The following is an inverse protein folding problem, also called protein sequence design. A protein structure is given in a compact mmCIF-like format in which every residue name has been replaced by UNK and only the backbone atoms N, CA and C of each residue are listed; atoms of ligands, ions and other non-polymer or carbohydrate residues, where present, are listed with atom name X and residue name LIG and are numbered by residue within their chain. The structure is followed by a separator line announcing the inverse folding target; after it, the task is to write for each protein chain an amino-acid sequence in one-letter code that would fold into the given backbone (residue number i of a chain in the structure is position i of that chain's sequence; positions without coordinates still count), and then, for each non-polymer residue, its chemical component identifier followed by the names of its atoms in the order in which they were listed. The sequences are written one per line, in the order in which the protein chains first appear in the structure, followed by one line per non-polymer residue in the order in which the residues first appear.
data_IF_276392640753
#
_entry.id   IF_276392640753
#
_cell.length_a   1.000
_cell.length_b   1.000
_cell.length_c   1.000
_cell.angle_alpha   90.00
_cell.angle_beta   90.00
_cell.angle_gamma   90.00
#
_symmetry.space_group_name_H-M   'P 1'
#
loop_
_entity.id
_entity.type
_entity.pdbx_description
1 polymer ?
#
# COMPACT_ATOMS: atom_id res chain seq x y z
N UNK A 1 -4.58 -63.87 19.79
CA UNK A 1 -6.55 -63.60 19.55
C UNK A 1 -6.42 -61.88 20.41
N UNK A 2 -5.91 -61.60 21.24
CA UNK A 2 -5.69 -60.23 22.07
C UNK A 2 -4.73 -59.38 20.52
N UNK A 3 -3.32 -59.74 19.93
CA UNK A 3 -3.04 -59.26 19.02
C UNK A 3 -3.88 -59.04 17.50
N UNK A 4 -4.50 -59.94 17.08
CA UNK A 4 -5.62 -59.61 16.28
C UNK A 4 -6.59 -58.50 16.56
N UNK A 5 -7.71 -58.54 17.46
CA UNK A 5 -8.33 -57.65 18.02
C UNK A 5 -7.87 -55.93 17.80
N UNK A 6 -6.17 -56.16 18.00
CA UNK A 6 -6.25 -54.58 17.75
C UNK A 6 -5.65 -54.11 16.88
N UNK A 7 -5.38 -54.59 15.61
CA UNK A 7 -5.98 -54.33 14.45
C UNK A 7 -6.38 -53.78 13.74
N UNK A 8 -7.81 -53.90 14.00
CA UNK A 8 -9.00 -53.84 13.43
C UNK A 8 -9.21 -52.19 13.92
N UNK A 9 -9.11 -51.95 15.39
CA UNK A 9 -9.37 -50.53 15.62
C UNK A 9 -8.51 -49.35 14.75
N UNK A 10 -7.39 -49.61 13.85
CA UNK A 10 -7.22 -48.50 13.23
C UNK A 10 -7.25 -48.08 11.67
N UNK A 11 -8.43 -48.32 11.28
CA UNK A 11 -8.87 -48.29 9.80
C UNK A 11 -10.30 -46.94 10.62
N UNK A 12 -9.24 -45.67 10.79
CA UNK A 12 -10.08 -44.98 10.99
C UNK A 12 -10.64 -44.36 9.54
N UNK A 13 -11.70 -43.78 9.58
CA UNK A 13 -12.90 -43.72 8.59
C UNK A 13 -11.90 -42.35 7.89
N UNK A 14 -10.96 -42.56 6.85
CA UNK A 14 -10.77 -41.70 5.83
C UNK A 14 -11.41 -41.44 4.43
N UNK A 15 -12.70 -41.93 4.72
CA UNK A 15 -12.62 -42.47 3.00
C UNK A 15 -14.36 -40.50 3.50
N UNK A 16 -14.01 -39.80 2.25
CA UNK A 16 -14.63 -38.49 2.21
C UNK A 16 -14.17 -37.62 2.62
N UNK A 17 -12.72 -37.53 3.80
CA UNK A 17 -12.25 -36.09 4.35
C UNK A 17 -11.71 -35.36 3.66
N UNK A 18 -11.41 -35.75 2.57
CA UNK A 18 -11.10 -34.89 0.86
C UNK A 18 -12.70 -33.47 1.00
N UNK A 19 -13.45 -34.84 0.47
CA UNK A 19 -14.82 -33.79 -0.01
C UNK A 19 -15.65 -33.24 1.01
N UNK A 20 -15.02 -33.39 2.40
CA UNK A 20 -15.71 -33.07 3.39
C UNK A 20 -15.04 -31.85 3.38
N UNK A 21 -13.55 -31.39 3.20
CA UNK A 21 -13.21 -30.52 3.78
C UNK A 21 -13.19 -29.40 2.05
N UNK A 22 -13.59 -29.75 1.73
CA UNK A 22 -14.16 -28.64 0.29
C UNK A 22 -15.18 -27.96 0.24
N UNK A 23 -15.01 -26.58 1.21
CA UNK A 23 -16.01 -25.87 1.27
C UNK A 23 -16.55 -25.63 -0.31
N UNK A 24 -17.87 -26.27 -0.46
CA UNK A 24 -19.00 -25.68 -1.18
C UNK A 24 -19.27 -24.36 -1.64
N UNK A 25 -18.89 -23.24 -0.81
CA UNK A 25 -19.59 -21.77 -1.15
C UNK A 25 -17.72 -21.28 -1.13
N UNK A 26 -16.38 -21.70 -1.41
CA UNK A 26 -15.35 -21.33 -1.93
C UNK A 26 -15.57 -21.34 -3.40
N UNK A 27 -15.62 -19.71 -3.45
CA UNK A 27 -15.24 -19.54 -4.83
C UNK A 27 -13.98 -20.37 -5.64
N UNK A 28 -13.73 -21.05 -6.64
CA UNK A 28 -12.50 -21.91 -6.98
C UNK A 28 -11.90 -20.71 -8.20
N UNK A 29 -12.54 -20.17 -8.44
CA UNK A 29 -12.20 -19.01 -9.50
C UNK A 29 -12.84 -17.34 -8.58
N UNK A 30 -12.25 -16.59 -8.41
CA UNK A 30 -12.43 -15.18 -8.02
C UNK A 30 -11.70 -14.43 -9.38
N UNK A 31 -13.19 -13.76 -10.16
CA UNK A 31 -12.28 -12.69 -10.89
C UNK A 31 -11.77 -12.01 -10.20
N UNK A 32 -11.03 -11.20 -11.03
CA UNK A 32 -9.62 -9.88 -10.27
C UNK A 32 -10.64 -9.04 -10.05
N UNK A 33 -11.23 -8.56 -10.62
CA UNK A 33 -11.78 -7.22 -10.71
C UNK A 33 -12.18 -6.98 -8.78
N UNK A 34 -13.28 -7.95 -7.85
CA UNK A 34 -13.15 -7.79 -6.48
C UNK A 34 -11.80 -7.45 -5.89
N UNK A 35 -11.03 -8.55 -6.08
CA UNK A 35 -9.52 -8.06 -5.51
C UNK A 35 -9.12 -7.25 -5.50
N UNK A 36 -9.11 -6.25 -7.23
CA UNK A 36 -8.70 -4.61 -6.63
C UNK A 36 -9.22 -3.43 -5.79
N UNK A 37 -10.83 -3.95 -6.17
CA UNK A 37 -11.54 -3.33 -4.85
C UNK A 37 -11.12 -2.97 -3.82
N UNK A 38 -10.81 -4.71 -3.06
CA UNK A 38 -10.30 -5.13 -1.77
C UNK A 38 -9.24 -4.24 -1.86
N UNK A 39 -8.20 -4.59 -2.56
CA UNK A 39 -6.62 -3.80 -2.53
C UNK A 39 -6.84 -2.32 -2.43
N UNK A 40 -7.24 -1.82 -3.21
CA UNK A 40 -7.39 0.07 -3.16
C UNK A 40 -7.74 0.43 -1.74
N UNK A 41 -8.64 -0.38 -1.14
CA UNK A 41 -9.58 0.23 0.22
C UNK A 41 -8.32 -0.37 1.00
N UNK A 42 -7.80 -1.74 1.23
CA UNK A 42 -6.71 -2.04 2.34
C UNK A 42 -5.17 -0.86 2.03
N UNK A 43 -5.00 -0.47 0.76
CA UNK A 43 -3.70 0.54 0.93
C UNK A 43 -4.26 1.86 1.10
N UNK A 44 -5.63 1.77 1.30
CA UNK A 44 -5.88 3.70 1.83
C UNK A 44 -5.57 4.24 2.84
N UNK A 45 -4.32 2.94 4.16
CA UNK A 45 -3.98 3.47 5.30
C UNK A 45 -5.12 3.10 6.01
N UNK A 46 -4.99 2.31 7.31
CA UNK A 46 -5.67 1.51 7.99
C UNK A 46 -5.55 2.38 9.68
N UNK A 47 -6.61 3.06 10.63
CA UNK A 47 -6.11 3.48 11.31
C UNK A 47 -4.84 3.51 12.02
N UNK A 48 -4.49 1.77 12.62
CA UNK A 48 -3.33 1.93 12.87
C UNK A 48 -2.39 2.18 12.58
N UNK A 49 -2.11 1.90 11.22
CA UNK A 49 -1.01 2.57 10.54
C UNK A 49 -0.70 4.02 10.80
N UNK A 50 -1.96 4.71 10.12
CA UNK A 50 -1.82 5.86 10.34
C UNK A 50 -1.64 6.41 11.53
N UNK A 51 -1.76 6.08 12.47
CA UNK A 51 -1.89 6.32 13.72
C UNK A 51 -0.22 6.43 14.53
N UNK A 52 0.05 4.90 14.27
CA UNK A 52 1.46 4.50 14.57
C UNK A 52 2.55 4.87 13.73
N UNK A 53 2.59 4.47 12.78
CA UNK A 53 3.90 4.95 11.67
C UNK A 53 3.88 6.56 11.35
N UNK A 54 3.04 7.06 10.98
CA UNK A 54 2.54 8.12 10.07
C UNK A 54 2.53 9.05 10.78
N UNK A 55 1.44 9.35 12.06
CA UNK A 55 1.42 10.18 12.89
C UNK A 55 2.71 10.33 14.41
N UNK A 56 2.39 9.19 15.14
CA UNK A 56 3.34 9.13 16.77
C UNK A 56 4.93 8.52 16.42
N UNK A 57 5.31 8.53 14.09
CA UNK A 57 6.28 8.08 14.48
C UNK A 57 6.93 9.48 13.64
N UNK A 58 6.63 9.00 12.06
CA UNK A 58 7.21 9.78 10.82
C UNK A 58 6.83 11.53 11.01
N UNK A 59 5.41 11.65 11.74
CA UNK A 59 5.03 13.14 11.52
C UNK A 59 5.53 14.01 13.45
N UNK A 60 6.06 13.01 14.04
CA UNK A 60 6.87 13.61 15.44
C UNK A 60 8.19 13.76 15.01
N UNK A 61 8.94 13.16 14.01
CA UNK A 61 10.42 13.08 13.78
C UNK A 61 10.16 14.46 12.80
N UNK A 62 9.58 14.44 12.16
CA UNK A 62 9.33 16.07 10.93
C UNK A 62 8.78 17.26 11.74
N UNK A 63 8.75 17.10 13.18
CA UNK A 63 8.52 17.93 13.76
C UNK A 63 6.61 18.78 13.57
N UNK A 64 5.81 17.82 12.77
CA UNK A 64 4.95 18.20 11.94
C UNK A 64 3.54 17.81 13.26
N UNK A 65 3.84 17.06 14.13
CA UNK A 65 2.71 16.52 14.76
C UNK A 65 3.35 16.36 16.12
N UNK A 66 2.71 16.35 16.93
CA UNK A 66 3.41 16.26 18.59
C UNK A 66 1.96 15.55 19.26
N UNK A 67 2.28 14.68 19.87
CA UNK A 67 1.24 13.88 20.77
C UNK A 67 1.58 13.76 22.36
N UNK A 68 1.31 14.28 23.36
CA UNK A 68 0.94 14.54 25.00
C UNK A 68 1.46 12.87 25.55
N UNK A 69 0.42 12.33 24.99
CA UNK A 69 0.75 10.61 25.25
C UNK A 69 2.02 9.84 24.91
N UNK A 70 2.04 10.19 23.39
CA UNK A 70 3.59 9.50 22.91
C UNK A 70 3.93 10.18 22.38
N UNK A 71 5.01 11.04 23.16
CA UNK A 71 5.78 12.17 22.62
C UNK A 71 7.22 11.70 22.19
N UNK A 72 7.07 10.08 22.42
CA UNK A 72 9.12 9.64 22.33
C UNK A 72 9.37 10.11 20.75
N UNK A 73 8.85 9.89 19.75
CA UNK A 73 9.23 10.25 18.53
C UNK A 73 9.82 11.85 18.39
N UNK A 74 9.16 12.81 19.37
CA UNK A 74 8.90 13.89 19.16
C UNK A 74 10.82 14.32 19.73
N UNK A 75 11.07 13.60 20.64
CA UNK A 75 12.36 13.53 21.11
C UNK A 75 13.32 12.48 20.71
N UNK A 76 13.57 11.84 19.43
CA UNK A 76 13.93 11.28 18.62
C UNK A 76 14.06 9.91 19.83
N UNK A 77 13.19 9.70 20.47
CA UNK A 77 13.67 8.14 21.31
C UNK A 77 12.84 6.99 20.13
N UNK A 78 13.80 6.19 20.09
CA UNK A 78 12.81 5.09 19.06
C UNK A 78 12.10 4.13 20.08
N UNK A 79 11.15 3.83 19.07
CA UNK A 79 9.95 2.60 19.57
C UNK A 79 9.65 2.03 17.88
N UNK A 80 10.18 0.64 18.23
CA UNK A 80 10.03 -0.22 17.51
C UNK A 80 8.52 -0.51 17.00
N UNK A 81 8.04 -0.60 18.32
CA UNK A 81 6.11 -0.70 17.65
C UNK A 81 5.45 -0.09 16.78
N UNK A 82 6.19 1.37 17.01
CA UNK A 82 5.44 2.25 16.54
C UNK A 82 6.14 1.91 14.11
N UNK A 83 7.32 2.00 14.36
CA UNK A 83 8.21 1.50 13.28
C UNK A 83 7.40 0.73 12.52
N UNK A 84 7.25 -0.76 13.28
CA UNK A 84 6.64 -2.12 12.46
C UNK A 84 5.26 -1.92 12.13
N UNK A 85 4.34 -1.10 12.81
CA UNK A 85 3.10 -1.20 12.45
C UNK A 85 2.70 -0.85 10.72
N UNK A 86 3.74 -0.01 9.86
CA UNK A 86 3.82 -0.08 8.34
C UNK A 86 4.79 -1.23 7.70
N UNK A 87 5.60 -2.07 8.25
CA UNK A 87 6.11 -2.89 7.65
C UNK A 87 5.14 -4.63 7.92
N UNK A 88 4.41 -4.62 9.27
CA UNK A 88 3.68 -5.87 9.66
C UNK A 88 2.44 -5.41 8.34
N UNK A 89 1.41 -4.70 8.22
CA UNK A 89 0.56 -4.76 7.99
C UNK A 89 0.90 -4.12 6.42
N UNK A 90 1.37 -3.69 5.58
CA UNK A 90 1.86 -3.93 3.99
C UNK A 90 2.46 -5.86 4.12
N UNK A 91 3.26 -5.74 4.40
CA UNK A 91 3.37 -7.46 4.03
C UNK A 91 2.41 -8.57 4.02
N UNK A 92 1.26 -8.03 4.99
CA UNK A 92 0.55 -9.99 5.61
C UNK A 92 -0.72 -8.80 4.72
N UNK A 93 -1.15 -8.25 3.98
CA UNK A 93 -2.28 -7.72 3.66
C UNK A 93 -1.90 -6.98 2.49
N UNK A 94 -1.77 -5.83 2.35
CA UNK A 94 -1.66 -4.89 0.96
C UNK A 94 -0.09 -5.92 -0.17
N UNK A 95 0.48 -6.31 0.36
CA UNK A 95 1.73 -7.04 -0.25
C UNK A 95 1.30 -7.94 -1.04
N UNK A 96 1.05 -8.85 -0.15
CA UNK A 96 0.25 -10.48 -0.80
C UNK A 96 -0.67 -10.05 -1.42
N UNK A 97 -2.09 -8.93 -1.43
CA UNK A 97 -2.84 -8.96 -2.74
C UNK A 97 -2.93 -9.01 -3.59
N UNK A 98 -1.44 -7.74 -4.10
CA UNK A 98 -0.92 -7.23 -5.05
C UNK A 98 -0.34 -8.68 -6.25
N UNK A 99 0.44 -8.77 -5.28
CA UNK A 99 1.43 -10.30 -5.54
C UNK A 99 0.06 -11.11 -6.52
N UNK A 100 -1.01 -11.81 -4.98
CA UNK A 100 -1.92 -12.28 -5.90
C UNK A 100 -2.80 -11.68 -7.54
N UNK A 101 -3.19 -11.12 -7.29
CA UNK A 101 -3.65 -10.18 -8.49
C UNK A 101 -2.88 -10.55 -9.77
N UNK A 102 -1.52 -10.63 -9.73
CA UNK A 102 -0.15 -10.04 -10.86
C UNK A 102 -0.08 -12.03 -11.03
N UNK A 103 0.09 -12.65 -9.78
CA UNK A 103 -0.30 -13.82 -10.29
C UNK A 103 -1.09 -14.68 -11.00
N UNK A 104 -2.43 -14.68 -10.67
CA UNK A 104 -3.21 -14.88 -11.30
C UNK A 104 -3.93 -13.79 -12.89
N UNK A 105 -3.62 -12.55 -12.92
CA UNK A 105 -3.46 -12.69 -14.87
C UNK A 105 -2.60 -12.98 -15.11
N UNK A 106 -1.60 -13.44 -14.66
CA UNK A 106 -0.31 -14.13 -15.70
C UNK A 106 -0.39 -15.10 -15.76
N UNK A 107 -1.04 -16.35 -14.69
CA UNK A 107 -1.57 -17.54 -14.85
C UNK A 107 -2.72 -17.41 -16.37
N UNK A 108 -3.02 -16.30 -16.03
CA UNK A 108 -4.69 -16.55 -17.50
C UNK A 108 -3.86 -15.61 -18.58
N UNK A 109 -2.60 -15.14 -18.64
CA UNK A 109 -2.00 -14.99 -19.77
C UNK A 109 -2.38 -13.13 -19.83
N UNK A 110 -3.29 -12.97 -18.80
CA UNK A 110 -3.45 -11.27 -18.85
C UNK A 110 -2.19 -10.32 -19.17
N UNK A 111 -2.10 -9.53 -20.02
CA UNK A 111 -0.93 -8.80 -20.16
C UNK A 111 -1.38 -7.13 -20.30
N UNK A 112 -2.41 -7.10 -20.18
CA UNK A 112 -3.78 -5.81 -20.55
C UNK A 112 -3.60 -4.84 -19.81
N UNK A 113 -4.73 -3.92 -19.66
CA UNK A 113 -5.05 -3.13 -18.71
C UNK A 113 -4.75 -3.26 -17.03
N UNK A 114 -5.36 -4.43 -16.78
CA UNK A 114 -5.50 -5.10 -15.35
C UNK A 114 -4.01 -5.07 -14.94
N UNK A 115 -3.08 -5.83 -15.69
CA UNK A 115 -1.86 -6.23 -14.96
C UNK A 115 -1.08 -4.77 -15.34
N UNK A 116 -1.67 -3.71 -16.16
CA UNK A 116 -0.89 -2.38 -16.14
C UNK A 116 -1.12 -1.81 -14.89
N UNK A 117 -2.14 -1.40 -14.25
CA UNK A 117 -2.69 -1.16 -13.25
C UNK A 117 -2.16 -2.21 -11.72
N UNK A 118 -2.33 -3.16 -11.61
CA UNK A 118 -1.43 -4.05 -10.54
C UNK A 118 0.01 -3.89 -10.45
N UNK A 119 0.64 -3.43 -11.24
CA UNK A 119 2.23 -3.24 -11.62
C UNK A 119 2.45 -1.93 -11.28
N UNK A 120 1.89 -0.48 -11.32
CA UNK A 120 1.39 0.81 -11.42
C UNK A 120 1.46 0.48 -9.47
N UNK A 121 0.45 0.07 -9.16
CA UNK A 121 -0.05 -0.59 -7.41
C UNK A 121 1.11 -1.05 -6.74
N UNK A 122 1.72 -1.95 -7.04
CA UNK A 122 2.72 -2.65 -6.27
C UNK A 122 4.02 -1.69 -6.55
N UNK A 123 4.14 -0.81 -6.69
CA UNK A 123 4.83 -0.02 -6.96
C UNK A 123 4.48 0.71 -5.76
N UNK A 124 3.33 1.72 -5.67
CA UNK A 124 2.86 2.41 -5.02
C UNK A 124 2.87 2.25 -3.83
N UNK A 125 2.75 0.69 -3.32
CA UNK A 125 2.96 0.31 -2.36
C UNK A 125 4.64 -0.16 -1.65
N UNK A 126 4.93 -0.63 -2.86
CA UNK A 126 6.41 -0.68 -2.12
C UNK A 126 7.71 0.40 -2.11
N UNK A 127 7.70 1.48 -2.86
CA UNK A 127 8.37 2.53 -2.94
C UNK A 127 7.82 3.28 -1.00
N UNK A 128 6.85 3.27 -0.52
CA UNK A 128 7.14 3.76 0.73
C UNK A 128 7.60 2.75 1.45
N UNK A 129 7.60 1.56 1.23
CA UNK A 129 8.43 0.48 2.42
C UNK A 129 9.91 0.96 2.02
N UNK A 130 10.59 0.90 0.89
CA UNK A 130 11.85 1.03 0.30
C UNK A 130 12.42 2.63 0.73
N UNK A 131 11.70 3.21 1.06
CA UNK A 131 11.57 4.66 1.67
C UNK A 131 11.82 4.86 3.17
N UNK A 132 11.37 3.81 3.70
CA UNK A 132 10.76 4.05 5.18
C UNK A 132 12.22 3.07 5.85
N UNK A 133 12.24 1.84 5.19
CA UNK A 133 13.18 0.63 5.93
C UNK A 133 14.73 0.36 4.84
N UNK A 134 14.89 1.47 3.88
CA UNK A 134 16.14 0.70 2.95
C UNK A 134 15.45 -0.84 2.49
N UNK A 135 16.62 -2.10 2.64
CA UNK A 135 16.76 -3.12 2.04
C UNK A 135 15.61 -3.56 2.54
N UNK A 136 14.59 -4.35 2.05
CA UNK A 136 13.11 -5.34 2.08
C UNK A 136 12.99 -6.08 1.11
N UNK A 137 12.19 -7.30 1.65
CA UNK A 137 11.48 -8.14 0.66
C UNK A 137 10.94 -7.89 -0.42
N UNK A 138 11.48 -7.95 -1.64
CA UNK A 138 10.44 -7.58 -2.97
C UNK A 138 10.67 -8.30 -4.10
N UNK A 139 11.53 -8.95 -4.13
CA UNK A 139 10.99 -9.96 -5.86
C UNK A 139 10.33 -10.71 -5.35
N UNK A 140 10.24 -11.76 -4.19
CA UNK A 140 10.17 -13.00 -3.57
C UNK A 140 8.74 -12.70 -2.45
N UNK A 141 8.48 -11.33 -2.26
CA UNK A 141 7.50 -11.19 -1.55
C UNK A 141 6.14 -11.36 -1.64
N UNK A 142 5.27 -11.86 -0.84
CA UNK A 142 3.86 -12.05 -0.87
C UNK A 142 3.65 -13.61 -1.86
N UNK A 143 4.89 -14.14 -1.68
CA UNK A 143 4.98 -15.65 -2.30
C UNK A 143 4.42 -16.95 -1.69
N UNK A 144 4.50 -16.54 -0.16
CA UNK A 144 4.16 -17.81 0.63
C UNK A 144 2.90 -18.63 0.74
N UNK A 145 1.81 -18.03 -0.21
CA UNK A 145 0.43 -18.80 -0.85
C UNK A 145 0.76 -19.55 -2.07
N UNK A 146 1.18 -18.95 -3.09
CA UNK A 146 1.63 -19.05 -4.32
C UNK A 146 2.37 -20.16 -4.43
N UNK A 147 3.91 -20.15 -3.55
CA UNK A 147 5.13 -21.24 -3.87
C UNK A 147 5.55 -21.45 -2.59
N UNK A 148 5.22 -21.28 -1.67
CA UNK A 148 4.84 -21.95 -0.21
C UNK A 148 6.48 -21.22 0.64
N UNK A 149 7.21 -19.85 -0.09
CA UNK A 149 8.26 -18.99 0.29
C UNK A 149 7.49 -18.34 1.28
N UNK A 150 7.81 -18.70 2.39
CA UNK A 150 7.12 -17.94 4.27
C UNK A 150 8.68 -17.04 4.62
N UNK A 151 9.71 -17.06 3.55
CA UNK A 151 11.11 -16.47 4.27
C UNK A 151 11.88 -15.75 3.23
N UNK A 152 10.77 -15.14 2.39
CA UNK A 152 11.64 -14.19 1.25
C UNK A 152 13.12 -13.55 2.07
N UNK A 153 13.96 -13.29 0.69
CA UNK A 153 15.27 -12.31 1.00
C UNK A 153 15.35 -11.44 0.73
N UNK A 154 15.80 -10.64 1.87
CA UNK A 154 16.00 -8.78 1.49
C UNK A 154 16.86 -8.85 0.18
N UNK A 155 15.96 -8.15 -0.16
CA UNK A 155 16.68 -7.21 -1.76
C UNK A 155 17.46 -5.60 -1.37
N UNK A 156 18.72 -5.64 -2.40
CA UNK A 156 19.18 -3.79 -2.33
C UNK A 156 18.36 -3.21 -2.95
N UNK A 157 18.23 -2.33 -1.95
CA UNK A 157 17.36 -1.00 -2.02
C UNK A 157 17.88 -0.27 -3.74
N UNK A 158 18.54 -0.37 -4.07
CA UNK A 158 18.58 0.11 -5.28
C UNK A 158 18.20 -0.81 -6.37
N UNK A 159 18.17 -1.62 -6.39
CA UNK A 159 18.07 -3.08 -7.14
C UNK A 159 16.57 -2.75 -6.95
N UNK A 160 15.71 -2.66 -6.26
CA UNK A 160 14.69 -2.58 -6.03
C UNK A 160 14.08 -1.65 -6.95
N UNK A 161 14.67 -0.13 -6.87
CA UNK A 161 13.93 1.11 -6.95
C UNK A 161 14.49 1.11 -8.64
N UNK A 162 15.77 0.70 -9.19
CA UNK A 162 15.83 0.08 -10.99
C UNK A 162 14.32 -0.65 -11.19
N UNK A 163 14.17 -1.63 -10.42
CA UNK A 163 12.72 -2.37 -11.15
C UNK A 163 11.59 -1.78 -10.82
N UNK A 164 11.22 -0.78 -9.63
CA UNK A 164 10.11 -0.29 -9.49
C UNK A 164 9.56 0.83 -11.07
N UNK A 165 11.47 1.49 -11.39
CA UNK A 165 10.85 2.37 -12.63
C UNK A 165 11.09 1.36 -13.95
N UNK A 166 11.30 0.22 -13.90
CA UNK A 166 10.99 -0.18 -15.38
C UNK A 166 9.37 -1.21 -14.90
N UNK A 167 8.58 -1.34 -14.04
CA UNK A 167 7.53 -1.80 -13.72
C UNK A 167 6.75 -0.84 -13.87
N UNK A 168 6.84 0.53 -13.71
CA UNK A 168 6.00 1.68 -14.21
C UNK A 168 5.72 1.59 -15.64
N UNK A 169 7.19 1.72 -16.22
CA UNK A 169 7.23 1.69 -17.34
C UNK A 169 6.33 0.87 -18.12
N UNK A 170 6.68 -0.59 -18.39
CA UNK A 170 5.77 -1.60 -18.90
C UNK A 170 4.06 -1.35 -18.18
N UNK A 171 3.60 -1.18 -16.67
CA UNK A 171 2.85 -0.91 -16.17
C UNK A 171 1.82 0.25 -17.03
N UNK A 172 2.39 1.20 -17.28
CA UNK A 172 1.78 2.40 -18.26
C UNK A 172 1.91 1.69 -19.61
N UNK A 173 2.49 0.90 -20.33
CA UNK A 173 2.55 0.84 -21.80
C UNK A 173 1.22 -0.28 -21.67
N UNK A 174 1.03 -1.03 -21.03
CA UNK A 174 0.14 -1.74 -20.76
C UNK A 174 -1.50 -1.26 -20.42
N UNK A 175 -1.67 -0.27 -20.15
CA UNK A 175 -3.01 0.06 -20.06
C UNK A 175 -3.58 0.64 -21.52
N UNK A 176 -4.20 0.16 -21.45
CA UNK A 176 -5.22 -0.16 -22.94
C UNK A 176 -6.41 1.74 -22.88
N UNK A 177 -7.48 1.25 -23.59
CA UNK A 177 -8.69 2.63 -23.94
C UNK A 177 -9.60 1.67 -23.35
N UNK A 178 -9.95 0.28 -22.89
CA UNK A 178 -11.18 -0.38 -22.42
C UNK A 178 -11.18 -0.22 -20.85
N UNK A 179 -12.00 0.39 -20.48
CA UNK A 179 -12.45 0.20 -18.85
C UNK A 179 -12.79 -1.48 -18.81
N UNK A 180 -11.81 -2.66 -17.78
CA UNK A 180 -12.14 -2.91 -17.70
C UNK A 180 -12.08 -3.44 -16.35
N UNK A 181 -11.35 -2.65 -15.59
CA UNK A 181 -12.23 -2.48 -14.07
C UNK A 181 -13.73 -2.17 -13.63
N UNK A 182 -14.32 -1.29 -14.03
CA UNK A 182 -15.31 -1.19 -14.12
C UNK A 182 -15.89 -0.23 -12.99
N UNK A 183 -16.69 -1.09 -11.83
CA UNK A 183 -16.99 -0.75 -10.58
C UNK A 183 -15.65 -1.08 -9.35
N UNK A 184 -14.62 -1.78 -9.63
CA UNK A 184 -13.84 -2.05 -8.83
C UNK A 184 -13.12 -0.94 -9.01
N UNK A 185 -12.72 0.00 -9.82
CA UNK A 185 -11.92 1.00 -10.07
C UNK A 185 -12.05 2.09 -8.95
N UNK A 186 -11.87 1.87 -7.43
CA UNK A 186 -12.06 2.93 -6.49
C UNK A 186 -11.29 3.82 -6.39
N UNK A 187 -10.45 3.78 -7.63
CA UNK A 187 -9.46 5.58 -7.39
C UNK A 187 -9.67 6.00 -8.55
N UNK A 188 -9.85 6.07 -9.67
CA UNK A 188 -9.94 6.85 -11.03
C UNK A 188 -11.36 6.41 -11.74
N UNK A 189 -12.05 5.32 -10.87
CA UNK A 189 -13.73 4.93 -11.89
C UNK A 189 -13.49 4.42 -13.32
N UNK A 190 -12.21 3.83 -13.39
CA UNK A 190 -12.10 3.16 -15.47
C UNK A 190 -11.81 4.27 -15.49
N UNK A 191 -11.19 5.70 -15.16
CA UNK A 191 -10.29 6.42 -16.30
C UNK A 191 -8.90 6.06 -16.61
N UNK A 192 -8.60 5.24 -17.25
CA UNK A 192 -7.29 4.33 -17.56
C UNK A 192 -6.44 5.78 -17.89
N UNK A 193 -6.73 7.16 -18.92
CA UNK A 193 -5.82 8.23 -18.72
C UNK A 193 -5.33 8.78 -17.52
N UNK A 194 -6.02 8.64 -16.69
CA UNK A 194 -5.72 9.19 -15.35
C UNK A 194 -4.48 8.33 -15.00
N UNK A 195 -4.62 6.84 -14.81
CA UNK A 195 -4.03 5.87 -14.37
C UNK A 195 -2.15 6.11 -15.07
N UNK A 196 -2.40 6.28 -16.62
CA UNK A 196 -1.18 6.59 -17.01
C UNK A 196 -0.54 7.95 -16.36
N UNK A 197 -1.30 8.67 -16.56
CA UNK A 197 -0.46 10.04 -15.50
C UNK A 197 -0.35 9.71 -14.05
N UNK A 198 -1.05 8.59 -13.38
CA UNK A 198 -0.54 8.40 -12.10
C UNK A 198 0.78 7.51 -11.95
N UNK A 199 1.00 6.59 -13.03
CA UNK A 199 2.32 6.03 -13.27
C UNK A 199 3.47 6.93 -13.71
N UNK A 200 3.12 7.58 -14.42
CA UNK A 200 4.12 8.54 -15.11
C UNK A 200 4.16 9.53 -13.71
N UNK A 201 3.91 9.98 -13.13
CA UNK A 201 4.26 10.99 -12.13
C UNK A 201 4.37 10.20 -10.95
N UNK A 202 4.45 8.83 -10.38
CA UNK A 202 4.88 8.09 -9.43
C UNK A 202 6.39 7.71 -10.31
N UNK A 203 6.78 7.50 -11.50
CA UNK A 203 7.65 7.16 -12.09
C UNK A 203 8.81 8.91 -11.69
N UNK A 204 8.48 9.66 -12.04
CA UNK A 204 8.59 11.17 -11.73
C UNK A 204 9.47 11.26 -10.34
N UNK A 205 8.34 10.88 -9.23
CA UNK A 205 8.66 11.16 -7.90
C UNK A 205 10.18 10.26 -7.54
N UNK A 206 9.70 9.10 -8.04
CA UNK A 206 10.94 7.92 -7.64
C UNK A 206 12.56 8.47 -8.38
N UNK A 207 12.07 8.69 -9.81
CA UNK A 207 13.49 9.51 -10.40
C UNK A 207 13.92 10.54 -9.89
N UNK A 208 13.17 11.47 -9.27
CA UNK A 208 13.73 12.71 -8.03
C UNK A 208 14.36 12.11 -7.25
N UNK A 209 13.97 11.26 -6.30
CA UNK A 209 14.77 10.62 -5.12
C UNK A 209 16.03 10.02 -5.20
N UNK A 210 16.11 9.36 -6.60
CA UNK A 210 17.94 8.69 -7.01
C UNK A 210 18.80 9.77 -7.16
N UNK A 211 17.82 10.97 -8.01
CA UNK A 211 19.02 11.81 -7.95
C UNK A 211 20.48 12.50 -7.58
N UNK A 212 20.76 12.37 -6.14
CA UNK A 212 21.93 12.77 -5.51
C UNK A 212 22.42 11.38 -5.55
N UNK A 213 22.09 10.11 -5.85
CA UNK A 213 23.20 8.70 -6.27
C UNK A 213 23.52 8.06 -7.83
N UNK A 214 22.10 8.80 -8.17
CA UNK A 214 22.26 8.56 -9.81
C UNK A 214 21.79 9.55 -10.32
N UNK A 215 22.47 10.79 -10.63
CA UNK A 215 22.06 11.88 -11.31
C UNK A 215 21.59 11.35 -13.05
N UNK A 216 22.27 10.74 -13.65
CA UNK A 216 22.22 9.81 -14.98
C UNK A 216 21.14 9.36 -15.04
N UNK A 217 20.63 7.92 -14.41
CA UNK A 217 19.77 7.40 -14.53
C UNK A 217 18.27 8.52 -14.35
N UNK A 218 18.35 9.46 -13.08
CA UNK A 218 17.44 10.36 -12.75
C UNK A 218 16.85 11.15 -13.83
N UNK A 219 17.78 11.76 -14.87
CA UNK A 219 17.62 12.59 -15.72
C UNK A 219 17.01 12.09 -16.89
N UNK A 220 16.84 10.83 -17.12
CA UNK A 220 16.58 10.10 -18.58
C UNK A 220 15.48 9.43 -17.88
N UNK A 221 15.31 8.80 -16.53
CA UNK A 221 13.55 8.62 -16.01
C UNK A 221 12.86 9.73 -16.00
N UNK A 222 12.92 10.48 -14.94
CA UNK A 222 12.18 11.97 -15.28
C UNK A 222 11.57 12.56 -16.37
N UNK A 223 12.78 12.37 -17.43
CA UNK A 223 12.41 13.04 -18.87
C UNK A 223 11.57 12.00 -19.75
N UNK A 224 11.58 10.57 -19.60
CA UNK A 224 10.47 9.52 -19.51
C UNK A 224 8.97 9.90 -18.92
N UNK A 225 8.95 10.12 -17.59
CA UNK A 225 7.82 10.43 -16.97
C UNK A 225 7.20 11.96 -17.72
N UNK A 226 8.07 13.11 -17.62
CA UNK A 226 7.58 13.90 -18.54
C UNK A 226 6.79 13.39 -19.51
N UNK A 227 7.56 13.40 -20.61
CA UNK A 227 7.32 12.92 -21.95
C UNK A 227 5.97 11.92 -21.96
N UNK A 228 5.72 11.22 -21.16
CA UNK A 228 4.80 10.02 -21.28
C UNK A 228 3.65 11.08 -20.34
N UNK A 229 3.34 12.05 -20.31
CA UNK A 229 2.34 13.17 -19.29
C UNK A 229 2.30 12.31 -18.08
N UNK A 230 2.27 13.25 -17.26
CA UNK A 230 2.02 13.51 -15.38
C UNK A 230 0.73 14.00 -15.14
N UNK A 231 0.44 13.82 -13.84
CA UNK A 231 -0.54 14.34 -13.36
C UNK A 231 -0.15 16.52 -13.14
N UNK A 232 -0.72 17.33 -13.54
CA UNK A 232 -0.73 18.82 -14.23
C UNK A 232 -1.88 19.41 -13.27
N UNK A 233 -3.09 18.89 -12.61
CA UNK A 233 -4.06 19.41 -12.01
C UNK A 233 -4.74 18.85 -10.90
N UNK A 234 -5.45 19.04 -10.63
CA UNK A 234 -6.47 18.56 -9.47
C UNK A 234 -7.58 17.81 -9.85
N UNK A 235 -7.82 18.25 -11.15
CA UNK A 235 -8.75 17.02 -11.66
C UNK A 235 -8.06 15.75 -11.86
N UNK A 236 -6.58 15.41 -12.12
CA UNK A 236 -6.01 14.09 -11.43
C UNK A 236 -5.72 13.34 -10.44
N UNK A 237 -6.09 14.02 -9.67
CA UNK A 237 -5.91 13.67 -8.42
C UNK A 237 -6.51 12.69 -8.20
N UNK A 238 -5.86 11.13 -7.82
CA UNK A 238 -5.86 9.87 -6.73
C UNK A 238 -6.65 10.29 -5.96
N UNK A 239 -8.38 9.79 -5.94
CA UNK A 239 -8.62 10.04 -4.94
C UNK A 239 -9.76 8.65 -4.31
N UNK A 240 -9.78 8.40 -3.24
CA UNK A 240 -10.85 7.26 -2.32
C UNK A 240 -12.03 8.11 -1.83
N UNK A 241 -13.01 7.90 -2.41
CA UNK A 241 -14.14 8.14 -1.30
C UNK A 241 -14.20 7.10 -0.22
N UNK A 242 -13.71 7.62 0.75
CA UNK A 242 -14.23 6.66 2.12
C UNK A 242 -15.98 7.38 2.62
N UNK A 243 -16.55 6.10 3.44
CA UNK A 243 -18.48 6.32 4.20
C UNK A 243 -18.45 6.18 5.39
N UNK A 244 -19.21 5.89 5.70
CA UNK A 244 -19.60 5.91 7.38
C UNK A 244 -19.94 4.38 7.49
N UNK A 245 -19.93 3.45 6.68
CA UNK A 245 -20.18 2.08 6.43
C UNK A 245 -19.68 1.48 7.52
N UNK A 246 -20.28 -0.06 7.96
CA UNK A 246 -20.86 -0.67 8.79
C UNK A 246 -18.92 -1.00 9.02
N UNK A 247 -18.41 -1.09 8.70
CA UNK A 247 -17.10 -1.34 9.35
C UNK A 247 -16.07 -0.40 8.59
N UNK A 248 -14.68 -1.34 9.85
CA UNK A 248 -13.91 -0.13 9.53
C UNK A 248 -12.59 -0.21 8.12
N UNK A 249 -13.62 -1.25 7.67
CA UNK A 249 -12.71 -0.29 5.77
C UNK A 249 -13.23 0.31 5.26
N UNK A 250 -14.45 0.82 5.37
CA UNK A 250 -15.19 2.20 4.77
C UNK A 250 -15.08 3.16 5.23
N UNK A 251 -14.29 3.42 6.80
CA UNK A 251 -13.64 4.92 6.76
C UNK A 251 -12.55 5.22 6.64
N UNK A 252 -12.81 6.83 6.46
CA UNK A 252 -11.08 7.32 6.68
C UNK A 252 -10.42 7.37 8.07
N UNK A 253 -9.42 6.69 7.94
CA UNK A 253 -8.63 6.53 9.07
C UNK A 253 -7.73 7.55 10.13
N UNK A 254 -8.22 9.01 9.14
CA UNK A 254 -8.04 10.10 9.83
C UNK A 254 -9.50 11.05 11.01
N UNK A 255 -11.09 10.14 10.46
CA UNK A 255 -11.60 10.45 11.29
C UNK A 255 -12.03 9.42 12.82
N UNK A 256 -11.13 8.46 12.14
CA UNK A 256 -11.18 7.42 12.97
C UNK A 256 -9.80 7.47 14.36
N UNK A 257 -9.13 8.29 14.00
CA UNK A 257 -8.09 8.95 14.42
C UNK A 257 -8.25 9.94 15.58
N UNK A 258 -8.57 10.88 14.57
CA UNK A 258 -8.80 12.48 15.81
C UNK A 258 -9.68 12.08 17.07
N UNK A 259 -10.73 11.19 16.87
CA UNK A 259 -11.31 10.95 18.74
C UNK A 259 -10.78 10.22 19.30
N UNK A 260 -9.82 9.31 18.75
CA UNK A 260 -8.78 8.39 19.66
C UNK A 260 -7.41 8.49 20.42
N UNK A 261 -7.22 9.91 19.66
CA UNK A 261 -5.93 10.51 20.05
C UNK A 261 -6.05 12.15 20.34
N UNK A 262 -7.18 12.70 21.48
CA UNK A 262 -7.08 13.85 21.38
C UNK A 262 -5.96 15.09 21.81
N UNK A 263 -5.17 13.93 22.54
CA UNK A 263 -3.83 14.63 22.62
C UNK A 263 -2.79 14.82 21.50
N UNK A 264 -3.33 14.54 20.28
CA UNK A 264 -2.15 14.93 19.31
C UNK A 264 -2.57 16.53 18.57
N UNK A 265 -1.71 17.06 18.63
CA UNK A 265 -1.54 18.32 18.44
C UNK A 265 -0.61 19.14 17.09
N UNK A 266 -0.37 19.61 16.64
CA UNK A 266 0.13 20.43 15.57
C UNK A 266 1.60 20.92 16.11
N UNK A 267 2.95 20.60 15.84
CA UNK A 267 3.70 20.60 16.41
C UNK A 267 4.39 22.11 16.08
N UNK A 268 5.22 22.91 17.14
CA UNK A 268 5.56 23.91 17.58
C UNK A 268 6.36 24.46 16.38
N UNK A 269 7.10 23.87 15.83
CA UNK A 269 7.90 24.25 14.30
C UNK A 269 7.61 24.30 13.15
N UNK A 270 6.24 23.93 13.31
CA UNK A 270 5.52 24.05 11.79
C UNK A 270 4.49 25.31 12.26
N UNK A 271 3.80 25.17 13.47
CA UNK A 271 2.81 26.31 13.92
C UNK A 271 3.99 27.86 13.30
N UNK A 272 4.83 27.69 14.04
CA UNK A 272 5.61 29.00 13.86
C UNK A 272 6.47 29.49 12.38
N UNK A 273 6.65 28.14 11.86
CA UNK A 273 6.81 28.34 9.95
C UNK A 273 5.84 28.41 9.61
N UNK A 274 4.69 28.64 9.92
CA UNK A 274 3.40 28.80 9.18
C UNK A 274 2.85 30.09 9.31
N UNK A 275 2.80 30.39 11.05
CA UNK A 275 2.46 31.77 11.53
C UNK A 275 3.43 33.04 11.12
N UNK A 276 5.13 32.85 10.91
CA UNK A 276 6.15 33.67 11.14
C UNK A 276 5.99 34.14 8.99
N UNK A 277 5.39 33.28 8.14
CA UNK A 277 5.27 33.36 6.78
C UNK A 277 3.67 33.62 6.58
N UNK A 278 2.60 33.95 7.46
CA UNK A 278 1.46 34.52 6.74
C UNK A 278 0.78 33.35 6.24
N UNK A 279 0.76 32.36 6.30
CA UNK A 279 0.14 31.28 5.51
C UNK A 279 -0.76 31.25 5.99
N UNK A 280 -1.81 30.91 5.03
CA UNK A 280 -3.35 30.58 4.94
C UNK A 280 -3.75 29.62 5.55
N UNK A 281 -2.81 28.21 4.87
CA UNK A 281 -3.32 27.01 5.69
C UNK A 281 -3.10 27.00 7.07
N UNK A 282 -2.57 27.67 7.99
CA UNK A 282 -2.54 28.07 9.40
C UNK A 282 -3.63 27.82 10.01
N UNK A 283 -4.89 28.13 9.35
CA UNK A 283 -5.88 28.45 9.74
C UNK A 283 -7.07 27.71 9.64
N UNK A 284 -6.73 26.56 9.35
CA UNK A 284 -7.43 25.42 8.20
C UNK A 284 -7.01 24.01 8.76
N UNK A 285 -5.58 24.29 9.22
CA UNK A 285 -5.05 22.97 9.57
C UNK A 285 -5.00 22.91 11.09
N UNK A 286 -4.93 24.11 11.86
CA UNK A 286 -4.54 24.48 13.20
C UNK A 286 -6.04 24.40 13.60
N UNK A 287 -7.26 24.74 13.49
CA UNK A 287 -8.22 25.29 13.61
C UNK A 287 -9.18 24.11 14.79
N UNK A 288 -9.15 22.94 14.17
CA UNK A 288 -9.59 21.38 15.14
C UNK A 288 -8.51 20.98 16.07
N UNK A 289 -7.71 22.03 16.49
CA UNK A 289 -6.78 21.46 17.80
C UNK A 289 -6.65 22.58 18.54
N UNK A 290 -7.04 23.61 18.05
CA UNK A 290 -6.65 25.01 19.14
C UNK A 290 -8.19 25.31 19.66
N UNK A 291 -9.28 24.56 19.68
CA UNK A 291 -10.67 25.10 20.15
C UNK A 291 -11.05 23.81 21.21
N UNK A 292 -9.88 23.27 21.51
CA UNK A 292 -10.41 21.84 22.52
C UNK A 292 -9.27 22.56 24.01
#
# INVERSE_FOLDING_TARGET
FITLSMMIIVSSCDNDFEDLNVDPTASTELDVNPKFAYLFLKSATEEYELSYTQILCAGQLVQQVMDQTFPQSSIYTMREDLQFAWWDTQYTTTIKSVVDIISQLEGEGNVGTEMGIARIWKVFLFHTLVDTYGDTPYFEAGMGFIEGNIRPAYDDAQEIYMDMLNELEEGVAQIGSANTLGTSDLVFNGDNTKWKKFGNSLMLRLASRIKNVDAAASNAWALKAINGGTMSSNADTAFMIHTDGPTDLNRNAWGTYAPRYPNARIGATLYDWLANHGDPRLNTVSYTHLTL
#
